data_IF_125353561993
#
_entry.id   IF_125353561993
#
_cell.length_a   1.000
_cell.length_b   1.000
_cell.length_c   1.000
_cell.angle_alpha   90.00
_cell.angle_beta   90.00
_cell.angle_gamma   90.00
#
_symmetry.space_group_name_H-M   'P 1'
#
loop_
_entity.id
_entity.type
_entity.pdbx_description
1 polymer ?
#
# COMPACT_ATOMS: atom_id res chain seq x y z
N UNK A 1 -23.98 -4.75 13.36
CA UNK A 1 -24.00 -3.95 11.58
C UNK A 1 -24.86 -4.59 10.50
N UNK A 2 -25.61 -3.48 10.55
CA UNK A 2 -26.86 -4.44 9.25
C UNK A 2 -26.11 -4.69 8.44
N UNK A 3 -26.66 -5.98 7.20
CA UNK A 3 -25.46 -6.45 6.34
C UNK A 3 -25.45 -4.94 4.94
N UNK A 4 -25.97 -4.18 5.15
CA UNK A 4 -26.06 -2.91 4.10
C UNK A 4 -25.11 -2.29 4.53
N UNK A 5 -25.00 -2.01 5.70
CA UNK A 5 -23.60 -0.74 6.38
C UNK A 5 -22.22 -1.56 6.34
N UNK A 6 -22.21 -3.17 6.61
CA UNK A 6 -21.15 -3.85 6.48
C UNK A 6 -20.60 -3.38 4.69
N UNK A 7 -21.81 -3.73 3.57
CA UNK A 7 -21.69 -3.63 2.22
C UNK A 7 -20.76 -2.27 1.89
N UNK A 8 -21.56 -1.15 2.54
CA UNK A 8 -21.00 0.66 2.02
C UNK A 8 -20.10 0.57 2.50
N UNK A 9 -19.43 -0.27 3.40
CA UNK A 9 -18.05 0.32 4.87
C UNK A 9 -16.85 -0.37 3.44
N UNK A 10 -16.86 -1.78 3.64
CA UNK A 10 -16.14 -2.51 2.76
C UNK A 10 -16.37 -2.08 0.87
N UNK A 11 -16.94 -1.48 0.66
CA UNK A 11 -17.36 -1.52 -0.95
C UNK A 11 -16.39 0.16 -1.14
N UNK A 12 -16.95 0.91 -0.05
CA UNK A 12 -16.32 2.75 0.16
C UNK A 12 -14.50 2.53 0.54
N UNK A 13 -14.17 1.58 1.08
CA UNK A 13 -12.79 1.25 1.18
C UNK A 13 -11.88 0.83 -0.01
N UNK A 14 -12.82 -0.34 -0.84
CA UNK A 14 -12.52 -0.62 -1.93
C UNK A 14 -12.12 0.52 -3.44
N UNK A 15 -12.95 0.96 -3.37
CA UNK A 15 -13.27 2.13 -4.25
C UNK A 15 -12.32 3.51 -3.89
N UNK A 16 -11.79 3.63 -2.60
CA UNK A 16 -11.05 4.51 -1.80
C UNK A 16 -9.77 4.46 -3.03
N UNK A 17 -9.24 2.95 -2.62
CA UNK A 17 -8.41 2.32 -2.81
C UNK A 17 -7.86 1.82 -4.14
N UNK A 18 -8.96 1.64 -5.24
CA UNK A 18 -8.93 1.67 -6.40
C UNK A 18 -8.56 2.83 -7.13
N UNK A 19 -9.30 4.36 -6.44
CA UNK A 19 -9.38 5.22 -7.01
C UNK A 19 -8.05 6.06 -6.86
N UNK A 20 -7.14 5.73 -5.88
CA UNK A 20 -6.08 7.13 -5.32
C UNK A 20 -4.58 5.70 -5.65
N UNK A 21 -4.88 4.70 -6.30
CA UNK A 21 -3.91 3.71 -6.78
C UNK A 21 -2.86 4.41 -7.51
N UNK A 22 -3.23 5.50 -8.33
CA UNK A 22 -2.38 5.84 -9.78
C UNK A 22 -1.16 6.47 -8.93
N UNK A 23 -1.32 6.99 -7.58
CA UNK A 23 -0.15 8.10 -6.89
C UNK A 23 0.96 6.74 -6.41
N UNK A 24 0.19 5.41 -5.79
CA UNK A 24 0.93 4.29 -5.35
C UNK A 24 2.15 3.81 -6.47
N UNK A 25 1.33 3.58 -7.63
CA UNK A 25 1.58 2.46 -8.82
C UNK A 25 2.85 3.73 -9.45
N UNK A 26 2.39 4.79 -9.32
CA UNK A 26 3.48 6.05 -10.83
C UNK A 26 4.63 5.83 -10.34
N UNK A 27 5.01 6.10 -8.22
CA UNK A 27 6.49 6.04 -7.78
C UNK A 27 6.86 5.14 -8.15
N UNK A 28 6.74 3.98 -7.67
CA UNK A 28 7.43 3.15 -8.08
C UNK A 28 8.51 2.79 -9.11
N UNK A 29 7.70 2.68 -10.51
CA UNK A 29 7.95 2.65 -11.54
C UNK A 29 9.07 3.93 -12.04
N UNK A 30 8.97 5.39 -11.46
CA UNK A 30 9.52 6.01 -11.71
C UNK A 30 11.18 5.70 -10.76
N UNK A 31 10.94 5.30 -9.35
CA UNK A 31 11.86 4.91 -8.47
C UNK A 31 12.98 4.36 -8.97
N UNK A 32 12.14 2.74 -9.50
CA UNK A 32 13.16 1.49 -10.45
C UNK A 32 14.18 2.05 -10.77
N UNK A 33 14.30 2.91 -12.02
CA UNK A 33 15.13 3.24 -12.98
C UNK A 33 15.87 4.10 -12.13
N UNK A 34 15.82 4.92 -10.98
CA UNK A 34 16.90 5.75 -9.90
C UNK A 34 17.30 4.50 -9.51
N UNK A 35 16.83 3.56 -8.61
CA UNK A 35 17.78 2.65 -8.31
C UNK A 35 18.39 1.83 -8.89
N UNK A 36 17.92 1.67 -10.33
CA UNK A 36 19.32 1.11 -11.01
C UNK A 36 20.59 2.01 -11.21
N UNK A 37 19.98 3.25 -11.46
CA UNK A 37 21.26 4.11 -11.58
C UNK A 37 21.80 4.06 -10.68
N UNK A 38 21.38 4.40 -9.13
CA UNK A 38 22.18 4.47 -8.07
C UNK A 38 23.40 3.44 -8.25
N UNK A 39 22.94 2.16 -8.55
CA UNK A 39 23.41 1.15 -8.12
C UNK A 39 24.39 -0.06 -9.60
N UNK A 40 24.24 0.77 -10.64
CA UNK A 40 25.00 0.50 -11.53
C UNK A 40 26.14 -0.05 -11.57
N UNK A 41 27.48 0.93 -11.09
CA UNK A 41 28.57 0.65 -11.02
C UNK A 41 29.03 -0.32 -10.30
N UNK A 42 27.95 -0.92 -9.26
CA UNK A 42 28.17 -1.74 -8.00
C UNK A 42 27.77 -3.05 -8.30
N UNK A 43 26.40 -3.03 -8.92
CA UNK A 43 25.76 -4.21 -8.56
C UNK A 43 25.78 -5.44 -10.26
N UNK A 44 25.40 -6.44 -10.49
CA UNK A 44 25.71 -7.24 -11.51
C UNK A 44 24.50 -6.86 -12.33
N UNK A 45 24.99 -6.03 -13.60
CA UNK A 45 23.72 -5.46 -14.35
C UNK A 45 22.18 -6.75 -15.07
N UNK A 46 22.61 -7.89 -15.38
CA UNK A 46 21.71 -8.78 -15.34
C UNK A 46 20.60 -8.82 -14.08
N UNK A 47 20.97 -8.56 -13.26
CA UNK A 47 19.89 -8.90 -11.69
C UNK A 47 19.44 -7.39 -11.47
N UNK A 48 20.19 -6.42 -11.89
CA UNK A 48 19.46 -5.17 -12.04
C UNK A 48 18.23 -4.76 -12.71
N UNK A 49 18.68 -5.25 -14.32
CA UNK A 49 17.66 -4.97 -15.42
C UNK A 49 16.28 -6.37 -15.52
N UNK A 50 16.54 -7.27 -14.97
CA UNK A 50 15.99 -8.55 -14.38
C UNK A 50 15.15 -7.60 -13.51
N UNK A 51 15.52 -7.24 -12.39
CA UNK A 51 14.87 -6.66 -11.71
C UNK A 51 14.04 -5.75 -11.79
N UNK A 52 14.53 -4.92 -12.57
CA UNK A 52 13.72 -4.17 -13.33
C UNK A 52 12.65 -4.21 -14.29
N UNK A 53 13.00 -5.22 -15.04
CA UNK A 53 11.77 -5.62 -15.71
C UNK A 53 10.99 -6.21 -14.95
N UNK A 54 10.72 -6.99 -13.92
CA UNK A 54 10.10 -7.90 -12.83
C UNK A 54 8.81 -6.45 -12.27
N UNK A 55 9.80 -5.28 -12.19
CA UNK A 55 9.18 -4.64 -11.47
C UNK A 55 7.86 -3.58 -12.51
N UNK A 56 8.74 -3.32 -13.94
CA UNK A 56 7.72 -3.14 -15.03
C UNK A 56 6.64 -3.86 -15.30
N UNK A 57 6.64 -4.95 -15.43
CA UNK A 57 5.85 -6.39 -15.66
C UNK A 57 4.93 -6.61 -14.40
N UNK A 58 5.25 -6.16 -13.53
CA UNK A 58 3.94 -6.20 -12.44
C UNK A 58 2.88 -4.93 -12.71
N UNK A 59 3.87 -3.56 -12.51
CA UNK A 59 3.39 -2.42 -12.88
C UNK A 59 2.26 -2.21 -13.87
N UNK A 60 2.16 -3.48 -15.00
CA UNK A 60 1.29 -3.04 -16.46
C UNK A 60 0.52 -4.40 -15.65
N UNK A 61 0.73 -5.47 -15.50
CA UNK A 61 -0.30 -6.53 -14.75
C UNK A 61 -1.02 -5.48 -13.92
N UNK A 62 -0.87 -5.17 -13.09
CA UNK A 62 -1.65 -3.97 -11.62
C UNK A 62 -2.49 -2.77 -12.35
N UNK A 63 -2.02 -2.50 -13.79
CA UNK A 63 -2.84 -1.75 -14.51
C UNK A 63 -4.20 -2.14 -15.30
N UNK A 64 -3.80 -3.20 -15.53
CA UNK A 64 -4.76 -4.20 -16.14
C UNK A 64 -5.82 -4.41 -15.10
N UNK A 65 -5.06 -4.91 -14.09
CA UNK A 65 -6.20 -5.40 -12.57
C UNK A 65 -7.12 -4.20 -12.24
N UNK A 66 -6.36 -2.37 -12.67
CA UNK A 66 -7.67 -1.52 -12.14
C UNK A 66 -8.52 -1.45 -13.08
N UNK A 67 -7.98 -1.55 -14.72
CA UNK A 67 -8.60 -1.05 -15.66
C UNK A 67 -9.55 -1.87 -15.23
N UNK A 68 -9.90 -3.39 -15.06
CA UNK A 68 -11.00 -4.65 -14.94
C UNK A 68 -11.96 -4.31 -13.70
N UNK A 69 -10.97 -3.40 -12.88
CA UNK A 69 -12.17 -3.06 -12.05
C UNK A 69 -13.26 -2.06 -11.70
N UNK A 70 -12.83 -0.99 -13.02
CA UNK A 70 -13.34 -0.24 -13.52
C UNK A 70 -14.22 -0.43 -13.98
N UNK A 71 -14.06 -1.42 -14.99
CA UNK A 71 -15.02 -2.02 -16.43
C UNK A 71 -16.34 -2.93 -15.42
N UNK A 72 -16.15 -4.27 -14.27
CA UNK A 72 -16.75 -4.66 -13.54
C UNK A 72 -17.19 -3.87 -12.69
N UNK A 73 -16.89 -2.60 -12.27
CA UNK A 73 -17.22 -1.71 -10.48
C UNK A 73 -17.33 -2.61 -9.82
N UNK A 74 -18.39 -2.42 -8.37
CA UNK A 74 -18.28 -2.86 -7.08
C UNK A 74 -19.56 -3.33 -6.81
N UNK A 75 -19.65 -4.62 -6.52
CA UNK A 75 -20.80 -5.22 -6.47
C UNK A 75 -20.94 -5.89 -4.81
N UNK A 76 -22.24 -6.29 -4.31
CA UNK A 76 -21.94 -7.32 -2.95
C UNK A 76 -21.21 -8.15 -3.43
N UNK A 77 -21.28 -9.19 -4.35
CA UNK A 77 -20.88 -10.46 -4.75
C UNK A 77 -19.30 -10.37 -5.14
N UNK A 78 -18.61 -9.18 -5.83
CA UNK A 78 -17.46 -9.16 -6.52
C UNK A 78 -16.40 -8.29 -5.25
N UNK A 79 -16.99 -7.21 -4.50
CA UNK A 79 -16.59 -6.63 -3.05
C UNK A 79 -15.03 -7.20 -2.51
N UNK A 80 -14.95 -8.33 -1.74
CA UNK A 80 -14.12 -9.14 -1.55
C UNK A 80 -12.99 -9.57 -1.99
N UNK A 81 -13.58 -10.25 -3.41
CA UNK A 81 -12.35 -10.31 -4.35
C UNK A 81 -11.53 -9.66 -4.70
N UNK A 82 -12.30 -7.96 -5.33
CA UNK A 82 -11.97 -6.70 -5.49
C UNK A 82 -10.23 -6.32 -4.07
N UNK A 83 -10.91 -6.38 -3.45
CA UNK A 83 -10.38 -6.03 -2.01
C UNK A 83 -9.32 -7.36 -1.91
N UNK A 84 -9.38 -8.60 -2.01
CA UNK A 84 -8.47 -9.89 -1.71
C UNK A 84 -7.14 -9.63 -3.21
N UNK A 85 -7.58 -9.60 -3.92
CA UNK A 85 -6.94 -9.22 -5.19
C UNK A 85 -5.63 -7.68 -4.91
N UNK A 86 -6.49 -6.44 -4.09
CA UNK A 86 -5.53 -5.65 -4.00
C UNK A 86 -4.93 -5.69 -2.60
N UNK A 87 -5.09 -6.67 -1.76
CA UNK A 87 -3.91 -7.60 -0.63
C UNK A 87 -2.86 -7.80 -1.59
N UNK A 88 -3.39 -8.74 -2.17
CA UNK A 88 -2.24 -10.12 -3.05
C UNK A 88 -1.14 -8.95 -3.66
N UNK A 89 -1.77 -8.24 -4.45
CA UNK A 89 -0.68 -7.11 -5.43
C UNK A 89 -0.02 -6.03 -4.67
N UNK A 90 -0.25 -5.40 -3.33
CA UNK A 90 0.32 -4.63 -2.55
C UNK A 90 1.43 -5.69 -1.95
N UNK A 91 1.14 -6.85 -1.59
CA UNK A 91 2.09 -7.96 -0.61
C UNK A 91 3.12 -8.58 -1.90
N UNK A 92 2.81 -8.42 -2.91
CA UNK A 92 3.94 -8.46 -4.27
C UNK A 92 4.94 -7.15 -4.32
N UNK A 93 4.12 -5.93 -4.27
CA UNK A 93 4.71 -4.95 -4.69
C UNK A 93 5.66 -5.17 -3.53
N UNK A 94 5.54 -5.24 -1.91
CA UNK A 94 6.46 -5.32 -0.87
C UNK A 94 7.47 -6.10 -0.64
N UNK A 95 6.97 -7.21 -1.40
CA UNK A 95 8.22 -8.27 -1.47
C UNK A 95 9.17 -7.87 -2.81
N UNK A 96 8.81 -7.56 -3.96
CA UNK A 96 10.07 -6.97 -4.94
C UNK A 96 10.70 -5.70 -4.46
N UNK A 97 9.65 -4.68 -3.32
CA UNK A 97 11.08 -3.87 -3.34
C UNK A 97 11.73 -4.34 -1.75
N UNK A 98 11.15 -5.39 -0.87
CA UNK A 98 12.08 -5.93 0.17
C UNK A 98 13.33 -6.61 -0.13
N UNK A 99 12.84 -7.78 -1.65
CA UNK A 99 13.99 -8.62 -2.03
C UNK A 99 15.17 -7.75 -2.62
N UNK A 100 14.69 -6.26 -3.37
CA UNK A 100 15.59 -5.44 -3.33
C UNK A 100 16.50 -5.15 -2.85
N UNK A 101 15.92 -4.81 -1.65
CA UNK A 101 17.29 -4.51 -0.50
C UNK A 101 18.07 -5.41 -0.03
N UNK A 102 17.95 -7.08 -0.54
CA UNK A 102 18.34 -7.94 -0.01
C UNK A 102 19.46 -8.46 -0.98
N UNK A 103 19.08 -8.49 -2.25
CA UNK A 103 19.95 -8.81 -3.45
C UNK A 103 20.50 -8.08 -4.56
N UNK A 104 19.89 -6.74 -4.32
CA UNK A 104 21.06 -5.99 -5.20
C UNK A 104 22.25 -5.39 -5.03
N UNK A 105 22.42 -5.32 -3.75
CA UNK A 105 23.53 -4.46 -3.03
C UNK A 105 24.43 -5.60 -2.64
N UNK A 106 25.84 -5.98 -3.44
CA UNK A 106 26.97 -6.86 -3.26
C UNK A 106 27.31 -6.93 -1.62
N UNK A 107 27.37 -7.72 -0.91
CA UNK A 107 28.02 -7.58 0.01
C UNK A 107 29.31 -8.66 0.33
N UNK A 108 30.10 -7.46 0.21
CA UNK A 108 31.41 -7.66 0.29
C UNK A 108 32.83 -7.86 1.59
N UNK A 109 33.07 -8.90 2.17
CA UNK A 109 33.86 -8.52 3.59
C UNK A 109 35.13 -7.51 3.35
N UNK A 110 35.16 -6.70 3.81
CA UNK A 110 36.11 -5.38 3.62
C UNK A 110 35.76 -4.02 2.94
N UNK A 111 34.19 -4.43 2.26
CA UNK A 111 33.52 -3.09 1.78
C UNK A 111 32.21 -2.49 2.64
N UNK A 112 32.16 -3.06 4.17
CA UNK A 112 31.04 -3.10 4.56
C UNK A 112 30.43 -1.82 5.01
N UNK A 113 31.37 -0.65 4.98
CA UNK A 113 30.44 0.95 5.13
C UNK A 113 30.22 1.50 3.26
N UNK A 114 30.74 0.99 2.35
CA UNK A 114 29.95 1.22 0.71
C UNK A 114 28.59 -0.02 0.61
N UNK A 115 28.64 -0.92 1.33
CA UNK A 115 27.58 -1.38 1.08
C UNK A 115 26.59 -1.43 2.28
N UNK A 116 26.66 -0.34 3.57
CA UNK A 116 25.66 0.19 3.99
C UNK A 116 25.45 1.09 3.08
N UNK A 117 25.82 2.42 2.73
CA UNK A 117 25.91 3.15 1.97
C UNK A 117 24.54 3.20 0.93
N UNK A 118 24.95 2.55 -0.21
CA UNK A 118 24.15 1.93 -1.01
C UNK A 118 22.79 1.18 -0.68
N UNK A 119 23.29 0.36 0.68
CA UNK A 119 21.91 -0.50 0.91
C UNK A 119 21.07 0.72 1.92
N UNK A 120 21.08 1.14 2.16
CA UNK A 120 20.50 2.62 3.15
C UNK A 120 20.12 3.25 2.30
N UNK A 121 20.57 3.98 1.31
CA UNK A 121 19.57 4.70 -0.13
C UNK A 121 18.57 4.02 -0.42
N UNK A 122 18.99 2.51 -0.98
CA UNK A 122 17.68 1.68 -1.24
C UNK A 122 16.76 1.86 -0.25
N UNK A 123 17.03 1.53 1.13
CA UNK A 123 16.22 1.38 2.06
C UNK A 123 15.01 2.54 2.33
N UNK A 124 15.79 3.84 2.15
CA UNK A 124 15.57 5.38 2.05
C UNK A 124 14.44 5.66 1.16
N UNK A 125 14.86 4.87 -0.46
CA UNK A 125 13.14 4.84 -1.04
C UNK A 125 12.31 3.88 -0.51
N UNK A 126 12.73 2.72 -0.02
CA UNK A 126 11.87 1.88 0.31
C UNK A 126 11.01 2.15 1.12
N UNK A 127 11.21 2.70 2.14
CA UNK A 127 10.85 3.87 3.39
C UNK A 127 9.85 4.90 2.86
N UNK A 128 9.97 5.31 1.85
CA UNK A 128 9.38 6.57 1.42
C UNK A 128 8.55 5.97 0.60
N UNK A 129 8.73 4.86 0.07
CA UNK A 129 7.42 4.41 -0.90
C UNK A 129 6.41 3.93 0.10
N UNK A 130 6.97 2.97 1.11
CA UNK A 130 5.79 2.77 2.58
C UNK A 130 5.18 3.68 3.06
N UNK A 131 5.94 4.62 3.40
CA UNK A 131 5.10 6.29 4.23
C UNK A 131 4.14 7.11 3.14
N UNK A 132 4.69 7.08 1.60
CA UNK A 132 3.71 7.32 0.75
C UNK A 132 2.56 6.92 0.83
N UNK A 133 2.75 5.59 0.79
CA UNK A 133 1.75 4.53 0.48
C UNK A 133 0.34 4.45 1.77
N UNK A 134 0.78 4.92 2.99
CA UNK A 134 0.14 5.23 3.98
C UNK A 134 -1.33 5.94 3.83
N UNK A 135 -1.22 6.84 3.43
CA UNK A 135 -2.43 7.84 3.09
C UNK A 135 -3.17 7.11 2.36
N UNK A 136 -2.97 6.12 1.52
CA UNK A 136 -4.00 5.43 0.73
C UNK A 136 -4.36 4.34 1.31
N UNK A 137 -3.44 3.06 1.72
CA UNK A 137 -3.55 2.23 2.45
C UNK A 137 -4.21 1.87 3.71
N UNK A 138 -4.02 3.04 4.62
CA UNK A 138 -3.99 3.22 5.96
C UNK A 138 -5.77 2.94 5.89
N UNK A 139 -6.92 3.41 4.79
CA UNK A 139 -7.87 2.77 4.10
C UNK A 139 -8.61 1.43 5.10
N UNK A 140 -7.61 0.56 4.75
CA UNK A 140 -7.51 -0.55 5.53
C UNK A 140 -6.76 -1.24 5.95
N UNK A 141 -6.42 -1.51 7.50
CA UNK A 141 -5.35 -1.78 8.30
C UNK A 141 -4.66 -3.33 7.38
N UNK A 142 -4.95 -4.00 6.85
CA UNK A 142 -4.75 -5.31 6.43
C UNK A 142 -3.82 -4.82 5.28
N UNK A 143 -4.59 -3.87 3.92
CA UNK A 143 -3.67 -3.64 3.32
C UNK A 143 -1.87 -3.16 3.56
N UNK A 144 -2.39 -2.21 4.21
CA UNK A 144 -0.92 -1.41 4.30
C UNK A 144 0.12 -2.51 5.26
N UNK A 145 -0.56 -3.54 6.10
CA UNK A 145 0.37 -4.37 7.08
C UNK A 145 1.37 -5.39 5.49
N UNK A 146 0.13 -5.82 5.06
CA UNK A 146 0.31 -6.82 3.48
C UNK A 146 1.32 -6.27 2.69
N UNK A 147 1.43 -4.89 2.74
CA UNK A 147 2.80 -4.11 1.73
C UNK A 147 4.18 -3.74 3.13
N UNK A 148 3.98 -3.37 3.69
CA UNK A 148 4.87 -2.57 4.82
C UNK A 148 5.78 -3.81 5.44
N UNK A 149 5.15 -5.28 5.70
CA UNK A 149 5.34 -6.11 6.32
C UNK A 149 6.82 -6.74 5.31
N UNK A 150 6.49 -7.27 3.78
CA UNK A 150 7.73 -7.73 3.45
C UNK A 150 8.56 -6.72 2.67
N UNK A 151 7.75 -6.04 2.86
CA UNK A 151 8.92 -4.20 2.49
C UNK A 151 9.87 -3.81 3.40
N UNK A 152 9.60 -4.40 4.72
CA UNK A 152 10.45 -3.81 5.78
C UNK A 152 10.96 -4.78 6.55
N UNK A 153 10.25 -6.05 6.35
CA UNK A 153 10.89 -6.77 7.80
C UNK A 153 11.85 -7.74 7.47
N UNK A 154 11.89 -8.55 6.55
CA UNK A 154 12.48 -9.00 5.88
C UNK A 154 14.18 -8.62 5.51
N UNK A 155 13.98 -7.79 5.29
CA UNK A 155 15.52 -6.54 5.04
C UNK A 155 16.06 -6.12 6.33
N UNK A 156 15.38 -5.66 7.13
CA UNK A 156 15.77 -5.79 8.57
C UNK A 156 16.36 -6.88 9.47
N UNK A 157 15.84 -7.90 9.56
CA UNK A 157 16.27 -9.13 9.79
C UNK A 157 17.38 -9.46 9.24
N UNK A 158 17.51 -9.08 7.69
CA UNK A 158 18.82 -9.30 6.90
C UNK A 158 19.94 -8.72 7.31
N UNK A 159 19.82 -7.32 7.49
CA UNK A 159 20.39 -6.07 8.10
C UNK A 159 21.12 -7.05 9.51
N UNK A 160 20.37 -6.92 10.13
CA UNK A 160 20.75 -7.38 11.50
C UNK A 160 21.91 -8.75 11.56
N UNK A 161 21.18 -9.73 10.88
CA UNK A 161 22.02 -10.95 10.32
C UNK A 161 23.34 -10.76 10.15
N UNK A 162 23.89 -9.83 8.83
CA UNK A 162 24.83 -9.68 8.85
C UNK A 162 25.68 -9.49 10.10
N UNK A 163 25.12 -8.74 11.39
CA UNK A 163 26.36 -9.16 12.55
C UNK A 163 27.11 -7.89 12.64
N UNK A 164 27.21 -6.51 11.96
CA UNK A 164 28.12 -5.74 11.85
C UNK A 164 27.66 -4.47 12.49
N UNK A 165 28.16 -3.38 13.16
CA UNK A 165 27.26 -2.34 13.80
C UNK A 165 26.97 -1.69 13.05
N UNK A 166 26.81 -1.30 11.74
CA UNK A 166 26.39 -0.34 11.26
C UNK A 166 25.13 -1.00 10.45
N UNK A 167 25.27 -2.15 9.78
CA UNK A 167 24.01 -3.13 9.03
C UNK A 167 23.20 -3.16 9.88
N UNK A 168 23.82 -3.56 11.78
CA UNK A 168 22.71 -4.09 12.65
C UNK A 168 22.16 -2.69 12.92
N UNK A 169 22.65 -1.28 13.26
CA UNK A 169 21.62 -0.15 13.38
C UNK A 169 20.65 0.18 12.71
N UNK A 170 20.77 0.00 11.40
CA UNK A 170 20.04 0.26 10.04
C UNK A 170 18.96 -0.35 10.02
N UNK A 171 19.04 -2.35 10.56
CA UNK A 171 18.27 -2.80 10.69
C UNK A 171 17.08 -3.00 11.47
N UNK A 172 17.87 -2.07 12.79
CA UNK A 172 17.08 -2.12 13.84
C UNK A 172 16.21 -0.64 13.61
N UNK A 173 16.85 0.61 12.77
CA UNK A 173 16.11 1.89 12.61
C UNK A 173 14.88 1.38 11.73
N UNK A 174 15.18 0.68 10.67
CA UNK A 174 14.27 0.00 9.72
C UNK A 174 12.87 -0.73 10.63
N UNK A 175 13.38 -1.72 12.02
CA UNK A 175 11.99 -2.29 12.27
C UNK A 175 11.38 -1.55 13.37
N UNK A 176 12.12 -0.05 13.65
CA UNK A 176 11.20 0.53 14.79
C UNK A 176 10.29 1.27 13.46
N UNK A 177 10.62 1.82 12.50
CA UNK A 177 10.13 2.29 11.20
C UNK A 177 8.78 2.03 11.17
N UNK A 178 9.21 0.40 11.24
CA UNK A 178 7.93 -0.85 10.90
C UNK A 178 7.09 -0.78 11.95
N UNK A 179 7.31 -0.50 13.36
CA UNK A 179 6.57 -0.58 14.33
C UNK A 179 5.91 1.07 13.97
N UNK A 180 6.57 2.09 13.66
CA UNK A 180 5.74 3.26 13.78
C UNK A 180 5.15 3.60 12.77
N UNK A 181 5.41 3.05 11.32
CA UNK A 181 3.99 3.13 10.49
C UNK A 181 2.97 2.29 10.33
N UNK A 182 2.99 1.09 11.25
CA UNK A 182 2.03 0.39 11.41
C UNK A 182 1.42 0.90 12.26
N UNK A 183 1.53 1.59 13.56
CA UNK A 183 1.07 2.29 14.43
C UNK A 183 0.09 3.18 13.85
N UNK A 184 1.19 4.34 13.33
CA UNK A 184 0.63 5.25 12.53
C UNK A 184 -0.60 5.02 11.35
N UNK A 185 -0.72 3.83 11.16
CA UNK A 185 -1.57 3.49 10.20
C UNK A 185 -3.13 3.10 10.20
N UNK A 186 -2.52 2.39 11.61
CA UNK A 186 -3.98 2.03 12.52
C UNK A 186 -4.73 3.03 13.30
N UNK A 187 -3.57 4.11 13.26
CA UNK A 187 -4.64 5.23 14.16
C UNK A 187 -5.06 6.16 12.53
N UNK A 188 -4.64 6.20 11.41
CA UNK A 188 -5.42 6.45 10.42
C UNK A 188 -6.20 6.04 9.93
N UNK A 189 -6.50 4.49 9.97
CA UNK A 189 -7.82 3.56 9.48
C UNK A 189 -8.63 4.10 10.77
N UNK A 190 -8.53 4.21 11.89
CA UNK A 190 -9.98 4.42 12.90
C UNK A 190 -9.94 5.68 11.82
N UNK A 191 -9.41 6.88 11.79
CA UNK A 191 -10.18 7.85 11.44
C UNK A 191 -11.06 7.84 9.69
N UNK A 192 -10.35 6.91 8.70
CA UNK A 192 -10.80 6.68 7.99
C UNK A 192 -12.32 5.51 8.02
N UNK A 193 -12.42 4.94 9.27
CA UNK A 193 -13.59 4.00 9.27
C UNK A 193 -14.55 5.08 9.86
N UNK A 194 -14.18 6.21 10.61
CA UNK A 194 -15.42 7.09 11.33
C UNK A 194 -15.45 7.99 10.24
N UNK A 195 -15.09 8.57 9.29
CA UNK A 195 -15.40 9.18 8.24
C UNK A 195 -16.42 8.74 7.26
N UNK A 196 -15.96 7.08 6.86
CA UNK A 196 -16.90 6.77 6.13
C UNK A 196 -18.56 5.95 6.41
N UNK A 197 -18.41 5.74 8.15
CA UNK A 197 -19.71 5.73 9.20
C UNK A 197 -20.04 7.14 8.95
N UNK A 198 -19.57 8.49 9.61
CA UNK A 198 -19.89 9.45 9.29
C UNK A 198 -20.83 10.05 7.85
N UNK A 199 -20.17 9.44 7.23
CA UNK A 199 -20.73 9.51 5.52
C UNK A 199 -21.90 9.05 5.17
N UNK A 200 -21.77 7.80 5.96
CA UNK A 200 -22.99 6.89 5.76
C UNK A 200 -24.27 7.25 6.69
N UNK A 201 -23.95 8.21 7.50
CA UNK A 201 -25.05 7.93 8.92
C UNK A 201 -25.97 9.53 7.90
N UNK A 202 -24.72 10.19 6.92
CA UNK A 202 -25.22 11.24 6.59
C UNK A 202 -26.10 10.89 5.27
N UNK A 203 -25.91 9.94 4.94
CA UNK A 203 -26.96 9.34 3.24
C UNK A 203 -27.97 9.08 4.18
N UNK A 204 -28.07 8.32 5.00
CA UNK A 204 -29.43 7.73 5.61
C UNK A 204 -30.29 8.82 6.14
N UNK A 205 -29.76 9.60 6.72
CA UNK A 205 -30.70 10.72 7.33
C UNK A 205 -31.27 11.85 6.13
N UNK A 206 -30.58 12.17 5.19
CA UNK A 206 -31.23 12.96 4.13
C UNK A 206 -32.34 11.84 3.24
N UNK A 207 -32.33 10.76 3.09
CA UNK A 207 -32.89 9.59 2.44
C UNK A 207 -34.78 9.65 3.62
N UNK A 208 -34.01 9.60 4.94
CA UNK A 208 -35.32 9.50 5.64
C UNK A 208 -36.06 11.03 5.63
N UNK A 209 -35.33 11.91 5.82
CA UNK A 209 -36.06 13.34 5.36
C UNK A 209 -36.77 13.18 4.53
N UNK A 210 -36.42 13.41 3.17
CA UNK A 210 -36.96 13.27 2.30
C UNK A 210 -38.26 11.88 2.01
N UNK A 211 -38.19 11.00 2.40
CA UNK A 211 -39.40 10.41 2.58
C UNK A 211 -40.61 10.57 3.71
N UNK A 212 -40.28 11.28 4.89
CA UNK A 212 -41.06 12.18 5.50
C UNK A 212 -41.61 13.11 4.72
N UNK A 213 -40.69 14.20 4.57
CA UNK A 213 -41.29 15.32 3.70
C UNK A 213 -42.19 15.02 1.93
N UNK A 214 -41.97 13.89 1.53
CA UNK A 214 -43.16 13.09 0.84
C UNK A 214 -43.94 12.54 1.38
N UNK A 215 -44.38 12.03 2.33
CA UNK A 215 -45.39 11.86 3.07
C UNK A 215 -45.97 12.96 3.54
N UNK A 216 -45.69 13.85 3.76
CA UNK A 216 -46.69 15.02 4.40
C UNK A 216 -46.97 15.60 3.22
N UNK A 217 -46.54 15.67 2.50
CA UNK A 217 -46.85 16.49 1.11
C UNK A 217 -48.11 15.88 0.31
N UNK A 218 -47.72 14.39 0.25
CA UNK A 218 -49.12 13.54 0.21
C UNK A 218 -50.33 13.86 0.66
N UNK A 219 -50.23 13.84 2.25
CA UNK A 219 -51.43 13.98 3.07
C UNK A 219 -51.92 15.14 3.17
N UNK A 220 -51.37 16.25 2.66
CA UNK A 220 -52.04 17.76 2.70
C UNK A 220 -52.14 18.11 1.07
N UNK A 221 -52.43 16.94 0.27
CA UNK A 221 -52.86 17.14 -1.40
C UNK A 221 -53.94 16.08 -1.25
N UNK A 222 -54.65 15.49 -0.71
CA UNK A 222 -55.81 14.81 0.19
C UNK A 222 -56.91 14.82 0.77
N UNK A 223 -56.78 16.63 1.44
CA UNK A 223 -57.52 17.16 2.28
C UNK A 223 -57.97 18.39 1.75
#
# INVERSE_FOLDING_TARGET
MDQLQVFHHLSSQVKILYNQSVITFFFPVLFAPAVCMLLWEISDHRLLLSWGSVVVTYSLARYLIIWKQKQEGITPENVNKWLDIFIASVFISGLLWGVACIILVPYEPGKIIEFTIYNSLTMLIVCGLVSGAVVTYSVNKWVIIFYAFPALIPPAIYLVILGDKYNSALGGFVFLFFIFITASSIRLNKQFTYYIDLEYEMIMLKERLRKYLEQSGKHKATT
#
